data_IF_914053798256
#
_entry.id   IF_914053798256
#
_cell.length_a   1.000
_cell.length_b   1.000
_cell.length_c   1.000
_cell.angle_alpha   90.00
_cell.angle_beta   90.00
_cell.angle_gamma   90.00
#
_symmetry.space_group_name_H-M   'P 1'
#
loop_
_entity.id
_entity.type
_entity.pdbx_description
1 polymer ?
#
# COMPACT_ATOMS: atom_id res chain seq x y z
N UNK A 1 -8.65 -43.79 4.14
CA UNK A 1 -8.69 -42.79 5.35
C UNK A 1 -7.86 -41.80 4.68
N UNK A 2 -8.45 -41.06 3.43
CA UNK A 2 -8.03 -39.75 3.25
C UNK A 2 -8.29 -38.47 4.38
N UNK A 3 -7.34 -38.02 5.42
CA UNK A 3 -7.06 -36.78 6.02
C UNK A 3 -7.31 -36.08 4.88
N UNK A 4 -8.37 -34.86 4.64
CA UNK A 4 -8.77 -33.64 4.32
C UNK A 4 -7.38 -32.60 4.39
N UNK A 5 -7.06 -32.33 3.83
CA UNK A 5 -5.98 -31.00 3.49
C UNK A 5 -6.69 -29.91 3.65
N UNK A 6 -7.13 -29.44 4.31
CA UNK A 6 -8.00 -28.33 4.49
C UNK A 6 -7.37 -27.10 3.64
N UNK A 7 -7.99 -26.54 2.30
CA UNK A 7 -7.04 -25.84 1.69
C UNK A 7 -7.37 -24.64 2.64
N UNK A 8 -6.57 -24.42 3.65
CA UNK A 8 -6.46 -22.77 4.10
C UNK A 8 -6.06 -22.14 2.58
N UNK A 9 -7.11 -21.78 1.76
CA UNK A 9 -6.83 -20.81 0.94
C UNK A 9 -6.47 -19.38 2.27
N UNK A 10 -5.12 -19.41 2.11
CA UNK A 10 -4.43 -18.29 3.12
C UNK A 10 -4.57 -17.01 2.06
N UNK A 11 -5.54 -16.38 2.52
CA UNK A 11 -6.28 -15.20 1.81
C UNK A 11 -4.74 -14.16 1.60
N UNK A 12 -4.18 -14.00 0.69
CA UNK A 12 -3.10 -13.48 0.36
C UNK A 12 -2.80 -12.22 1.19
N UNK A 13 -1.59 -11.47 1.64
CA UNK A 13 -1.39 -10.87 2.75
C UNK A 13 -2.36 -9.67 2.49
N UNK A 14 -2.25 -8.75 1.07
CA UNK A 14 -3.22 -7.74 0.44
C UNK A 14 -3.95 -7.58 -0.31
N UNK A 15 -4.90 -9.12 0.18
CA UNK A 15 -6.32 -9.20 -0.63
C UNK A 15 -7.13 -8.06 -0.21
N UNK A 16 -7.48 -7.32 -0.83
CA UNK A 16 -8.58 -6.10 -0.99
C UNK A 16 -7.95 -5.31 -1.19
N UNK A 17 -6.75 -4.57 -1.08
CA UNK A 17 -5.90 -3.63 -0.76
C UNK A 17 -5.83 -3.02 -2.43
N UNK A 18 -5.74 -1.76 -2.29
CA UNK A 18 -4.92 -1.26 -3.63
C UNK A 18 -4.10 -0.44 -3.38
N UNK A 19 -3.34 0.23 -4.56
CA UNK A 19 -2.14 0.86 -4.34
C UNK A 19 -1.79 1.89 -5.57
N UNK A 20 -1.23 2.73 -4.73
CA UNK A 20 -0.51 4.26 -5.81
C UNK A 20 0.81 4.20 -5.12
N UNK A 21 1.43 4.33 -6.49
CA UNK A 21 3.16 4.36 -5.75
C UNK A 21 3.55 6.10 -6.37
N UNK A 22 3.74 7.11 -5.61
CA UNK A 22 3.86 8.02 -5.67
C UNK A 22 5.09 7.93 -4.79
N UNK A 23 6.47 7.84 -5.27
CA UNK A 23 7.89 7.29 -5.03
C UNK A 23 8.71 8.30 -5.66
N UNK A 24 8.35 9.31 -6.23
CA UNK A 24 9.39 10.24 -7.48
C UNK A 24 10.32 10.64 -5.97
N UNK A 25 11.39 10.32 -6.32
CA UNK A 25 12.46 10.30 -5.52
C UNK A 25 12.67 9.73 -4.07
N UNK A 26 12.38 8.38 -4.31
CA UNK A 26 12.59 7.52 -3.07
C UNK A 26 13.97 6.87 -3.34
N UNK A 27 14.74 6.50 -2.45
CA UNK A 27 15.98 5.91 -2.39
C UNK A 27 16.22 4.52 -3.90
N UNK A 28 17.56 4.34 -4.10
CA UNK A 28 17.54 3.79 -5.25
C UNK A 28 16.61 2.77 -5.61
N UNK A 29 16.73 1.80 -4.22
CA UNK A 29 16.12 0.43 -3.94
C UNK A 29 14.55 1.05 -4.68
N UNK A 30 14.16 1.84 -4.65
CA UNK A 30 12.61 1.72 -5.34
C UNK A 30 12.48 2.67 -6.49
N UNK A 31 13.68 3.26 -7.24
CA UNK A 31 13.88 3.68 -8.47
C UNK A 31 13.20 3.91 -9.57
N UNK A 32 12.17 2.27 -9.26
CA UNK A 32 11.30 2.50 -10.64
C UNK A 32 9.92 1.88 -10.21
N UNK A 33 9.71 1.91 -9.26
CA UNK A 33 8.97 1.32 -8.15
C UNK A 33 8.67 -0.26 -8.59
N UNK A 34 9.22 -0.91 -9.91
CA UNK A 34 8.75 -2.16 -9.98
C UNK A 34 9.15 -3.18 -9.36
N UNK A 35 10.05 -3.27 -8.20
CA UNK A 35 10.03 -4.38 -7.35
C UNK A 35 8.82 -3.97 -5.98
N UNK A 36 8.35 -2.70 -5.90
CA UNK A 36 7.12 -2.79 -4.92
C UNK A 36 6.05 -2.81 -5.51
N UNK A 37 5.69 -3.21 -7.12
CA UNK A 37 4.55 -2.97 -7.94
C UNK A 37 4.31 -4.87 -7.75
N UNK A 38 5.59 -5.48 -8.23
CA UNK A 38 5.80 -7.14 -8.21
C UNK A 38 5.77 -7.46 -6.57
N UNK A 39 5.82 -7.55 -5.66
CA UNK A 39 5.51 -7.62 -4.17
C UNK A 39 4.06 -7.34 -4.01
N UNK A 40 4.02 -6.06 -4.28
CA UNK A 40 2.54 -5.78 -4.12
C UNK A 40 1.72 -7.08 -4.79
N UNK A 41 1.80 -7.21 -5.89
CA UNK A 41 1.07 -8.05 -7.23
C UNK A 41 1.19 -9.80 -6.14
N UNK A 42 2.83 -10.29 -6.07
CA UNK A 42 2.87 -11.58 -5.13
C UNK A 42 1.86 -11.32 -4.02
N UNK A 43 1.75 -10.83 -3.51
CA UNK A 43 0.76 -10.44 -2.17
C UNK A 43 -0.39 -10.13 -2.31
N UNK A 44 -1.08 -10.59 -3.41
CA UNK A 44 -2.17 -10.11 -3.82
C UNK A 44 -3.19 -8.88 -3.58
N UNK A 45 -2.23 -7.64 -3.53
CA UNK A 45 -2.98 -6.28 -3.75
C UNK A 45 -3.23 -6.40 -5.36
N UNK A 46 -3.25 -4.60 -6.11
CA UNK A 46 -3.82 -4.42 -6.96
C UNK A 46 -3.05 -2.94 -6.99
N UNK A 47 -2.23 -2.94 -7.44
CA UNK A 47 -1.54 -1.37 -8.50
C UNK A 47 -2.08 -0.74 -9.13
N UNK A 48 -2.81 0.32 -8.83
CA UNK A 48 -3.80 1.42 -9.52
C UNK A 48 -2.60 2.59 -10.65
N UNK A 49 -3.75 3.14 -11.62
CA UNK A 49 -2.32 4.40 -12.50
C UNK A 49 -3.01 5.47 -11.67
N UNK A 50 -4.36 5.87 -11.25
CA UNK A 50 -4.96 6.96 -10.69
C UNK A 50 -5.83 6.69 -9.78
N UNK A 51 -5.92 7.95 -9.04
CA UNK A 51 -6.67 7.61 -7.54
C UNK A 51 -8.29 7.79 -8.16
N UNK A 52 -8.74 8.20 -9.35
CA UNK A 52 -9.99 8.47 -9.90
C UNK A 52 -10.54 6.63 -10.02
N UNK A 53 -8.95 5.65 -10.23
CA UNK A 53 -9.57 4.16 -10.31
C UNK A 53 -10.30 3.64 -9.45
N UNK A 54 -10.15 4.04 -7.99
CA UNK A 54 -10.48 3.26 -6.90
C UNK A 54 -12.05 3.04 -7.10
N UNK A 55 -12.32 1.86 -6.47
CA UNK A 55 -13.56 1.10 -6.50
C UNK A 55 -14.09 1.74 -5.23
N UNK A 56 -15.43 1.94 -4.99
CA UNK A 56 -16.12 2.66 -3.82
C UNK A 56 -15.76 1.51 -3.22
N UNK A 57 -15.78 2.01 -1.57
CA UNK A 57 -15.38 0.89 -0.26
C UNK A 57 -14.33 0.30 -0.31
N UNK A 58 -12.90 0.45 -0.96
CA UNK A 58 -11.98 -0.26 -1.12
C UNK A 58 -10.77 0.85 -0.24
N UNK A 59 -9.99 0.06 0.73
CA UNK A 59 -9.06 0.64 1.31
C UNK A 59 -7.84 1.26 0.42
N UNK A 60 -7.48 1.72 -0.32
CA UNK A 60 -6.51 2.38 -1.04
C UNK A 60 -4.90 3.25 -0.18
N UNK A 61 -3.88 2.85 -0.38
CA UNK A 61 -2.76 3.23 0.13
C UNK A 61 -1.96 3.60 -0.83
N UNK A 62 -1.76 5.17 -0.56
CA UNK A 62 -0.35 5.55 -1.34
C UNK A 62 1.10 5.43 -1.08
N UNK A 63 1.84 4.77 -1.69
CA UNK A 63 3.18 4.96 -0.97
C UNK A 63 3.65 6.18 -1.26
N UNK A 64 4.16 6.56 -0.49
CA UNK A 64 5.16 7.74 -0.52
C UNK A 64 6.19 8.22 0.23
N UNK A 65 7.25 9.19 0.26
CA UNK A 65 8.05 10.14 1.32
C UNK A 65 7.39 11.57 1.69
N UNK A 66 8.10 11.86 2.35
CA UNK A 66 7.37 12.92 3.18
C UNK A 66 7.17 14.05 2.41
N UNK A 67 8.33 14.16 1.49
CA UNK A 67 8.69 15.09 0.54
C UNK A 67 7.00 14.73 -0.66
N UNK A 68 6.38 14.11 -0.55
CA UNK A 68 5.43 14.28 -1.73
C UNK A 68 4.32 14.62 -1.05
N UNK A 69 4.15 14.82 0.28
CA UNK A 69 2.60 15.85 0.89
C UNK A 69 3.05 17.65 1.25
N UNK A 70 4.39 17.78 1.20
CA UNK A 70 4.90 19.14 1.00
C UNK A 70 3.90 19.83 0.55
N UNK A 71 3.26 21.04 0.76
CA UNK A 71 2.44 21.87 0.38
C UNK A 71 0.73 21.10 -0.19
N UNK A 72 0.47 19.97 0.41
CA UNK A 72 -0.60 19.33 -0.05
C UNK A 72 -1.78 18.88 0.72
N UNK A 73 -1.54 19.48 1.72
CA UNK A 73 -2.24 19.57 3.21
C UNK A 73 -3.97 18.98 2.56
N UNK A 74 -4.71 19.92 1.91
CA UNK A 74 -6.26 19.87 1.11
C UNK A 74 -5.75 18.72 0.61
N UNK A 75 -5.15 18.23 -0.28
CA UNK A 75 -4.91 16.41 -0.85
C UNK A 75 -5.34 15.49 0.43
N UNK A 76 -4.33 15.66 1.28
CA UNK A 76 -4.37 14.93 1.89
C UNK A 76 -5.43 14.49 2.96
N UNK A 77 -6.20 15.82 3.19
CA UNK A 77 -7.69 15.99 3.89
C UNK A 77 -9.09 15.29 2.74
N UNK A 78 -8.74 15.48 1.85
CA UNK A 78 -9.57 14.75 0.67
C UNK A 78 -9.78 13.74 0.94
N UNK A 79 -8.52 12.55 0.91
CA UNK A 79 -7.87 11.69 0.85
C UNK A 79 -8.89 10.88 1.95
N UNK A 80 -8.13 11.70 3.21
CA UNK A 80 -9.32 10.79 4.47
C UNK A 80 -10.36 11.01 4.23
N UNK A 81 -11.29 11.38 3.77
CA UNK A 81 -12.73 11.29 3.71
C UNK A 81 -12.96 9.94 2.79
N UNK A 82 -12.12 9.42 1.98
CA UNK A 82 -12.75 8.47 0.34
C UNK A 82 -11.51 7.02 1.35
N UNK A 83 -10.95 6.52 2.24
CA UNK A 83 -10.55 5.41 2.66
C UNK A 83 -9.16 5.69 2.01
N UNK A 84 -8.30 6.88 1.80
CA UNK A 84 -7.15 6.63 1.62
C UNK A 84 -6.22 7.14 2.44
N UNK A 85 -4.80 6.60 2.69
CA UNK A 85 -3.59 6.81 3.78
C UNK A 85 -2.53 7.02 2.81
N UNK A 86 -1.95 7.38 3.20
CA UNK A 86 -0.36 7.79 3.06
C UNK A 86 0.85 7.09 3.63
N UNK A 87 1.29 6.17 3.28
CA UNK A 87 2.49 5.16 3.69
C UNK A 87 3.66 5.16 3.58
N UNK A 88 4.58 4.96 4.19
CA UNK A 88 6.42 5.14 4.01
C UNK A 88 6.24 3.52 3.27
N UNK A 89 6.71 3.48 2.12
CA UNK A 89 6.85 1.97 1.43
C UNK A 89 7.53 0.89 2.30
N UNK A 90 8.76 1.12 3.27
CA UNK A 90 8.80 0.51 4.54
C UNK A 90 7.62 0.00 5.14
N UNK A 91 6.54 0.31 5.15
CA UNK A 91 5.29 -0.30 5.81
C UNK A 91 5.05 -1.42 5.30
N UNK A 92 4.89 -1.60 3.53
CA UNK A 92 4.89 -2.83 2.17
C UNK A 92 6.03 -3.53 2.85
N UNK A 93 7.16 -3.15 3.35
CA UNK A 93 8.45 -3.83 3.60
C UNK A 93 8.30 -4.79 4.86
N UNK A 94 8.13 -4.03 5.79
CA UNK A 94 7.70 -4.85 7.43
C UNK A 94 6.86 -5.85 7.48
N UNK A 95 5.73 -5.38 6.34
CA UNK A 95 4.28 -5.99 6.35
C UNK A 95 4.73 -7.40 5.52
N UNK A 96 4.84 -7.35 4.53
CA UNK A 96 5.67 -8.50 3.93
C UNK A 96 6.27 -9.74 4.45
N UNK A 97 7.70 -8.78 5.00
CA UNK A 97 8.63 -9.81 5.44
C UNK A 97 8.06 -10.42 6.77
N UNK A 98 7.13 -9.66 7.50
CA UNK A 98 6.77 -10.30 8.36
C UNK A 98 5.52 -11.46 8.23
N UNK A 99 5.05 -11.43 7.12
CA UNK A 99 3.40 -11.71 6.63
C UNK A 99 2.59 -11.27 7.50
N UNK A 100 2.50 -10.14 7.97
CA UNK A 100 1.87 -9.65 9.16
C UNK A 100 1.17 -8.28 8.60
N UNK A 101 -0.07 -7.74 8.21
CA UNK A 101 0.18 -6.27 8.39
C UNK A 101 0.05 -5.24 9.56
N UNK A 102 1.91 -4.56 9.56
CA UNK A 102 1.94 -3.79 10.12
C UNK A 102 0.96 -2.92 10.55
N UNK A 103 0.97 -2.00 11.74
CA UNK A 103 -0.07 -0.62 12.33
C UNK A 103 0.49 0.34 11.22
N UNK A 104 -0.61 1.22 10.56
CA UNK A 104 0.08 1.97 9.75
C UNK A 104 0.04 3.50 10.34
N UNK A 105 0.04 3.35 11.56
CA UNK A 105 0.39 4.64 12.03
C UNK A 105 1.70 5.40 12.49
N UNK A 106 2.79 3.74 12.34
CA UNK A 106 3.95 3.76 12.55
C UNK A 106 4.68 4.09 11.34
N UNK A 107 3.88 4.42 9.92
CA UNK A 107 4.53 4.86 9.13
C UNK A 107 3.90 5.97 7.79
N UNK A 108 2.53 6.57 8.67
CA UNK A 108 1.95 7.44 8.31
C UNK A 108 3.07 9.05 7.81
N UNK A 109 2.36 9.14 6.15
CA UNK A 109 2.78 10.60 5.69
C UNK A 109 2.05 11.25 5.98
N UNK A 110 2.68 12.27 6.73
CA UNK A 110 1.55 13.30 7.25
C UNK A 110 2.28 15.03 6.37
N UNK A 111 1.04 15.71 6.18
CA UNK A 111 1.53 16.66 5.43
C UNK A 111 2.58 17.76 6.29
N UNK A 112 3.41 18.07 6.23
CA UNK A 112 4.21 19.58 7.36
C UNK A 112 4.14 20.71 7.03
#
# INVERSE_FOLDING_TARGET
NGMMRSRLTRKNLLNGYRFLLKCDGCPPIYSNNQNLIELIKLCGGICLQEIKDQPPNTVTIVLCQDSFLVGKRELYEQCQHIYISFLKPEWLLASVTKYLLEPMEDYEVVPS
#
